data_IF_442461801354
#
_entry.id   IF_442461801354
#
_cell.length_a   1.000
_cell.length_b   1.000
_cell.length_c   1.000
_cell.angle_alpha   90.00
_cell.angle_beta   90.00
_cell.angle_gamma   90.00
#
_symmetry.space_group_name_H-M   'P 1'
#
loop_
_entity.id
_entity.type
_entity.pdbx_description
1 polymer ?
#
# COMPACT_ATOMS: atom_id res chain seq x y z
N UNK A 1 5.65 1.90 -5.01
CA UNK A 1 6.15 0.33 -4.23
C UNK A 1 4.76 0.98 -3.04
N UNK A 2 4.07 -0.50 -2.55
CA UNK A 2 3.16 -0.81 -1.71
C UNK A 2 3.46 -0.80 -0.59
N UNK A 3 4.91 -1.31 -0.08
CA UNK A 3 5.04 -2.16 1.22
C UNK A 3 4.37 -3.70 0.75
N UNK A 4 3.78 -3.87 -0.11
CA UNK A 4 3.26 -5.13 -0.42
C UNK A 4 4.47 -5.87 -1.13
N UNK A 5 3.61 -7.55 -1.05
CA UNK A 5 3.82 -8.65 -2.00
C UNK A 5 3.95 -7.83 -3.57
N UNK A 6 2.88 -7.63 -4.42
CA UNK A 6 2.56 -7.51 -5.66
C UNK A 6 3.92 -6.49 -5.70
N UNK A 7 3.90 -5.26 -5.31
CA UNK A 7 4.73 -3.90 -6.01
C UNK A 7 6.35 -4.44 -5.59
N UNK A 8 6.36 -5.29 -4.85
CA UNK A 8 7.70 -5.53 -4.17
C UNK A 8 8.29 -6.71 -5.48
N UNK A 9 7.66 -7.67 -5.60
CA UNK A 9 7.69 -8.83 -6.77
C UNK A 9 8.20 -8.11 -7.80
N UNK A 10 7.07 -7.02 -8.35
CA UNK A 10 7.24 -6.41 -9.37
C UNK A 10 8.37 -5.36 -9.82
N UNK A 11 9.24 -5.15 -8.49
CA UNK A 11 10.49 -4.54 -8.70
C UNK A 11 11.71 -5.09 -8.86
N UNK A 12 11.46 -6.35 -8.02
CA UNK A 12 12.09 -7.40 -8.25
C UNK A 12 12.90 -7.88 -9.44
N UNK A 13 11.25 -8.24 -10.30
CA UNK A 13 11.47 -8.62 -11.47
C UNK A 13 11.67 -7.97 -12.39
N UNK A 14 11.77 -6.06 -12.26
CA UNK A 14 11.90 -5.48 -13.83
C UNK A 14 13.55 -5.88 -13.69
N UNK A 15 14.52 -5.43 -12.18
CA UNK A 15 15.41 -5.63 -12.23
C UNK A 15 16.22 -6.50 -12.49
N UNK A 16 15.61 -7.96 -12.52
CA UNK A 16 16.28 -9.33 -12.93
C UNK A 16 16.14 -9.46 -14.57
N UNK A 17 14.95 -9.16 -15.20
CA UNK A 17 14.61 -9.02 -16.37
C UNK A 17 15.01 -7.91 -17.18
N UNK A 18 14.86 -6.80 -16.79
CA UNK A 18 15.17 -5.48 -17.42
C UNK A 18 16.29 -4.36 -16.56
N UNK A 19 17.61 -4.82 -16.64
CA UNK A 19 17.98 -4.29 -15.61
C UNK A 19 18.11 -2.48 -16.32
N UNK A 20 18.77 -2.34 -17.61
CA UNK A 20 18.69 -1.14 -18.13
C UNK A 20 17.18 -0.25 -18.09
N UNK A 21 16.01 -1.24 -17.56
CA UNK A 21 14.84 0.01 -17.06
C UNK A 21 15.20 0.25 -15.76
N UNK A 22 15.10 -0.93 -14.67
CA UNK A 22 15.55 -0.49 -13.53
C UNK A 22 16.68 0.53 -13.27
N UNK A 23 17.80 0.49 -13.71
CA UNK A 23 18.40 1.84 -13.68
C UNK A 23 18.42 3.34 -13.15
N UNK A 24 16.93 3.01 -14.28
CA UNK A 24 16.43 4.70 -14.65
C UNK A 24 15.38 5.13 -13.62
N UNK A 25 14.55 3.82 -12.86
CA UNK A 25 13.38 3.29 -12.09
C UNK A 25 13.63 4.44 -10.76
N UNK A 26 12.68 5.02 -10.44
CA UNK A 26 12.55 5.43 -8.95
C UNK A 26 11.50 5.17 -8.24
N UNK A 27 12.04 4.61 -7.31
CA UNK A 27 10.82 3.86 -6.33
C UNK A 27 10.30 4.69 -4.83
N UNK A 28 9.04 4.61 -4.99
CA UNK A 28 8.52 4.97 -3.83
C UNK A 28 7.20 5.10 -3.18
N UNK A 29 7.26 5.34 -1.90
CA UNK A 29 6.15 4.41 -1.22
C UNK A 29 5.32 5.67 -0.42
N UNK A 30 4.25 5.77 -0.46
CA UNK A 30 2.88 6.54 0.15
C UNK A 30 2.76 6.15 1.72
N UNK A 31 3.73 6.81 2.48
CA UNK A 31 3.43 6.58 3.66
C UNK A 31 2.84 7.43 4.04
N UNK A 32 1.83 6.53 5.36
CA UNK A 32 0.49 7.16 6.15
C UNK A 32 0.93 7.27 7.62
N UNK A 33 2.38 6.89 8.13
CA UNK A 33 2.77 6.82 9.20
C UNK A 33 1.46 5.83 10.40
N UNK A 34 0.84 5.09 9.32
CA UNK A 34 0.10 4.08 9.80
C UNK A 34 0.36 2.72 9.58
N UNK A 35 1.09 2.13 8.89
CA UNK A 35 1.84 0.96 8.46
C UNK A 35 2.30 0.23 9.78
N UNK A 36 2.12 -1.21 9.87
CA UNK A 36 2.49 -2.08 11.04
C UNK A 36 4.31 -1.80 10.59
N UNK A 37 4.50 -2.19 11.88
CA UNK A 37 6.43 -2.03 11.91
C UNK A 37 7.38 -2.69 10.41
N UNK A 38 6.69 -4.42 10.34
CA UNK A 38 7.03 -5.49 9.29
C UNK A 38 6.86 -4.73 8.38
N UNK A 39 6.39 -3.60 7.93
CA UNK A 39 5.73 -3.29 6.48
C UNK A 39 7.39 -2.01 6.57
N UNK A 40 7.49 -1.40 7.22
CA UNK A 40 9.15 -0.93 7.10
C UNK A 40 10.25 -1.51 6.96
N UNK A 41 10.59 -2.24 8.06
CA UNK A 41 11.14 -3.17 7.98
C UNK A 41 11.56 -4.24 6.47
N UNK A 42 10.32 -4.27 5.72
CA UNK A 42 10.63 -5.03 5.04
C UNK A 42 10.55 -4.16 3.66
N UNK A 43 10.33 -2.97 3.46
CA UNK A 43 11.15 -1.44 2.85
C UNK A 43 12.25 -1.91 2.48
N UNK A 44 12.93 -1.54 4.07
CA UNK A 44 14.46 -1.24 4.35
C UNK A 44 15.22 -2.97 3.56
N UNK A 45 14.35 -3.94 3.70
CA UNK A 45 15.39 -5.19 3.07
C UNK A 45 15.19 -4.59 1.76
N UNK A 46 13.65 -4.44 1.42
CA UNK A 46 13.96 -4.25 -0.47
C UNK A 46 14.71 -3.25 -0.90
N UNK A 47 14.94 -1.74 -0.31
CA UNK A 47 15.63 -1.26 -0.69
C UNK A 47 17.18 -1.59 -0.50
N UNK A 48 17.90 -2.36 0.20
CA UNK A 48 18.84 -3.05 0.37
C UNK A 48 18.99 -3.85 -1.25
N UNK A 49 18.03 -4.60 -1.33
CA UNK A 49 17.77 -5.63 -2.43
C UNK A 49 17.64 -5.09 -3.92
N UNK A 50 17.51 -3.80 -4.10
CA UNK A 50 17.28 -2.78 -5.28
C UNK A 50 18.60 -2.24 -5.37
N UNK A 51 19.28 -1.88 -4.46
CA UNK A 51 20.56 -1.03 -4.69
C UNK A 51 20.14 0.55 -4.81
N UNK A 52 18.83 0.66 -4.57
CA UNK A 52 18.27 1.82 -4.67
C UNK A 52 17.06 2.51 -3.70
N UNK A 53 17.68 3.90 -3.55
CA UNK A 53 16.81 4.32 -2.41
C UNK A 53 14.44 4.14 -2.58
N UNK A 54 13.97 3.91 -1.78
CA UNK A 54 12.51 3.91 -1.82
C UNK A 54 12.19 5.78 -1.29
N UNK A 55 11.91 6.38 -1.91
CA UNK A 55 11.25 7.93 -1.31
C UNK A 55 10.22 7.56 -0.53
N UNK A 56 10.10 8.04 0.48
CA UNK A 56 8.85 8.30 1.51
C UNK A 56 8.51 9.25 1.22
N UNK A 57 7.36 9.29 0.69
CA UNK A 57 6.37 10.28 0.50
C UNK A 57 5.53 10.20 1.15
N UNK A 58 4.96 11.57 2.16
CA UNK A 58 4.11 11.58 3.04
C UNK A 58 2.85 12.87 2.97
N UNK A 59 1.60 12.92 3.22
CA UNK A 59 0.97 14.13 3.25
C UNK A 59 1.28 15.60 3.79
N UNK A 60 2.74 15.26 4.31
CA UNK A 60 2.64 16.36 5.75
C UNK A 60 2.07 16.13 7.52
N UNK A 61 1.08 15.30 7.15
CA UNK A 61 -0.41 15.50 8.23
C UNK A 61 -0.31 14.09 8.30
N UNK A 62 -0.56 13.78 10.05
CA UNK A 62 -1.34 12.68 10.58
C UNK A 62 -1.91 12.18 10.22
N UNK A 63 -2.74 11.11 10.25
CA UNK A 63 -4.16 10.18 10.25
C UNK A 63 -5.72 11.17 11.03
N UNK A 64 -4.95 11.44 12.02
CA UNK A 64 -6.11 11.98 12.95
C UNK A 64 -6.64 13.62 12.23
N UNK A 65 -4.81 14.47 12.11
CA UNK A 65 -5.60 15.76 11.38
C UNK A 65 -6.43 15.34 9.86
N UNK A 66 -6.26 14.68 9.03
CA UNK A 66 -7.27 14.44 8.02
C UNK A 66 -8.40 13.69 8.49
N UNK A 67 -8.89 13.19 9.40
CA UNK A 67 -10.35 12.74 10.25
C UNK A 67 -10.76 13.74 10.15
N UNK A 68 -9.84 14.83 11.18
CA UNK A 68 -11.02 15.97 11.57
C UNK A 68 -11.29 17.21 10.17
N UNK A 69 -10.54 17.33 9.43
CA UNK A 69 -10.38 17.61 8.24
C UNK A 69 -11.70 16.70 7.41
N UNK A 70 -12.47 15.41 7.46
CA UNK A 70 -13.31 15.18 6.73
C UNK A 70 -14.80 15.04 8.35
N UNK A 71 -14.34 15.77 9.41
CA UNK A 71 -15.47 16.02 10.05
C UNK A 71 -15.73 14.76 11.47
N UNK A 72 -14.88 13.67 11.41
CA UNK A 72 -14.34 12.56 11.98
C UNK A 72 -15.03 11.33 11.07
N UNK A 73 -15.23 11.75 9.88
CA UNK A 73 -15.89 10.35 8.84
C UNK A 73 -14.86 9.48 8.55
N UNK A 74 -14.90 8.70 9.22
CA UNK A 74 -13.89 7.36 9.06
C UNK A 74 -14.09 6.60 7.57
N UNK A 75 -12.79 6.55 7.03
CA UNK A 75 -12.86 5.92 5.47
C UNK A 75 -13.45 4.89 5.30
N UNK A 76 -14.18 4.74 3.86
CA UNK A 76 -14.65 3.74 4.20
C UNK A 76 -14.33 2.96 2.24
N UNK A 77 -15.07 1.70 1.95
CA UNK A 77 -15.01 1.44 0.40
C UNK A 77 -15.72 2.34 -0.10
N UNK A 78 -16.84 3.23 -0.15
CA UNK A 78 -17.42 4.35 -1.27
C UNK A 78 -16.70 5.52 -0.48
N UNK A 79 -16.03 5.95 0.47
CA UNK A 79 -15.49 7.31 0.69
C UNK A 79 -13.93 6.95 1.14
N UNK A 80 -13.40 7.41 0.32
CA UNK A 80 -11.89 6.68 0.25
C UNK A 80 -11.05 8.15 0.29
N UNK A 81 -11.66 8.94 1.33
CA UNK A 81 -10.56 10.05 1.19
C UNK A 81 -8.98 9.77 1.81
N UNK A 82 -8.98 8.72 2.57
CA UNK A 82 -7.54 8.86 3.08
C UNK A 82 -6.71 8.36 2.06
N UNK A 83 -7.66 7.44 0.66
CA UNK A 83 -6.40 7.02 -0.46
C UNK A 83 -5.93 8.67 -1.39
N UNK A 84 -6.93 9.58 -1.34
CA UNK A 84 -6.58 10.57 -2.58
C UNK A 84 -5.77 11.85 -1.71
N UNK A 85 -6.45 11.99 -0.22
CA UNK A 85 -5.44 12.95 0.52
C UNK A 85 -3.60 12.24 1.10
N UNK A 86 -3.33 10.85 1.31
CA UNK A 86 -2.62 10.84 1.99
C UNK A 86 -1.96 9.72 1.10
N UNK A 87 -2.10 9.46 -0.10
CA UNK A 87 -1.49 8.57 -1.15
C UNK A 87 -1.02 9.27 -2.61
N UNK A 88 -2.66 9.43 -3.43
CA UNK A 88 -2.31 10.01 -4.62
C UNK A 88 -1.68 11.41 -4.53
N UNK A 89 -2.24 12.26 -3.92
CA UNK A 89 -1.47 13.66 -3.92
C UNK A 89 -0.13 14.15 -3.42
N UNK A 90 0.12 13.16 -2.81
CA UNK A 90 2.19 12.79 -2.33
C UNK A 90 2.30 12.02 -3.92
N UNK A 91 1.99 11.11 -4.39
CA UNK A 91 2.81 11.03 -5.69
C UNK A 91 2.46 12.00 -6.87
N UNK A 92 1.01 12.28 -6.94
CA UNK A 92 0.94 13.43 -7.49
C UNK A 92 2.00 14.90 -7.74
N UNK A 93 2.47 15.32 -6.77
CA UNK A 93 3.35 16.17 -6.24
C UNK A 93 4.71 15.65 -6.53
N UNK A 94 4.79 14.36 -6.37
CA UNK A 94 6.29 13.48 -6.59
C UNK A 94 6.45 13.87 -7.68
N UNK A 95 5.50 13.09 -8.86
CA UNK A 95 5.53 13.39 -10.00
C UNK A 95 5.54 14.85 -10.97
N UNK A 96 5.40 15.40 -10.18
CA UNK A 96 5.17 16.87 -10.84
C UNK A 96 4.35 17.25 -12.09
N UNK A 97 4.66 17.66 -13.47
CA UNK A 97 4.31 17.46 -14.52
C UNK A 97 5.08 16.73 -15.38
N UNK A 98 5.98 16.14 -15.20
CA UNK A 98 7.10 15.69 -16.11
C UNK A 98 6.06 14.29 -16.31
N UNK A 99 6.54 13.78 -17.76
CA UNK A 99 5.68 13.00 -18.49
C UNK A 99 6.64 11.09 -17.75
N UNK A 100 5.96 10.27 -16.97
CA UNK A 100 6.18 9.17 -16.22
C UNK A 100 5.49 8.38 -16.78
N UNK A 101 6.89 6.75 -16.62
CA UNK A 101 5.60 5.56 -17.13
C UNK A 101 5.56 4.90 -15.28
N UNK A 102 4.37 4.85 -15.36
CA UNK A 102 4.04 4.03 -13.95
C UNK A 102 3.56 2.59 -13.89
N UNK A 103 5.03 1.97 -13.41
CA UNK A 103 4.93 0.23 -13.26
C UNK A 103 4.09 0.12 -12.01
N UNK A 104 3.14 -0.96 -12.41
CA UNK A 104 1.65 -1.32 -11.41
C UNK A 104 1.65 -3.06 -11.74
N UNK A 105 1.71 -3.32 -10.30
CA UNK A 105 2.16 -4.74 -9.98
C UNK A 105 0.31 -5.45 -9.46
N UNK A 106 -0.25 -5.39 -10.88
CA UNK A 106 -1.45 -6.13 -10.98
C UNK A 106 -0.77 -7.75 -11.56
N UNK A 107 -1.61 -8.46 -11.13
CA UNK A 107 -1.37 -10.30 -11.41
C UNK A 107 -1.76 -10.26 -12.51
N UNK A 108 -1.52 -11.20 -13.87
CA UNK A 108 -2.63 -12.02 -14.95
C UNK A 108 -3.93 -12.55 -14.30
N UNK A 109 -3.69 -13.19 -13.00
CA UNK A 109 -4.91 -13.44 -12.24
C UNK A 109 -5.93 -12.42 -11.28
N UNK A 110 -5.62 -11.48 -11.56
CA UNK A 110 -6.53 -10.24 -10.82
C UNK A 110 -7.50 -9.61 -11.71
N UNK A 111 -8.89 -9.93 -11.51
CA UNK A 111 -9.73 -9.35 -12.16
C UNK A 111 -9.90 -7.60 -11.95
N UNK A 112 -9.35 -6.43 -12.44
CA UNK A 112 -9.55 -5.19 -11.75
C UNK A 112 -8.65 -4.19 -12.88
N UNK A 113 -9.18 -3.37 -13.23
CA UNK A 113 -8.41 -2.26 -14.74
C UNK A 113 -7.46 -1.59 -13.53
N UNK A 114 -6.74 -1.34 -12.23
CA UNK A 114 -6.19 -0.31 -11.84
C UNK A 114 -6.62 0.77 -11.53
N UNK A 115 -5.37 1.90 -10.95
CA UNK A 115 -5.94 3.08 -11.02
C UNK A 115 -5.27 3.81 -12.25
N UNK A 116 -6.52 4.73 -12.57
CA UNK A 116 -5.98 5.16 -13.69
C UNK A 116 -5.80 6.76 -13.45
N UNK A 117 -4.49 7.51 -13.60
CA UNK A 117 -4.22 8.70 -13.23
C UNK A 117 -5.07 9.65 -13.66
N UNK A 118 -5.40 10.90 -13.23
CA UNK A 118 -6.23 11.71 -14.16
C UNK A 118 -5.55 12.99 -14.52
N UNK A 119 -4.13 12.64 -14.24
CA UNK A 119 -3.25 13.45 -15.00
C UNK A 119 -2.53 12.81 -16.50
N UNK A 120 -2.51 13.30 -17.37
CA UNK A 120 -2.30 13.08 -18.60
C UNK A 120 -0.66 12.04 -18.73
N UNK A 121 -0.14 13.00 -18.12
CA UNK A 121 1.20 12.44 -17.66
C UNK A 121 1.75 11.55 -17.43
N UNK A 122 1.11 10.57 -16.67
CA UNK A 122 1.01 9.54 -16.15
C UNK A 122 0.69 8.66 -17.08
N UNK A 123 1.39 7.41 -17.61
CA UNK A 123 1.07 6.26 -18.28
C UNK A 123 1.14 4.67 -17.35
N UNK A 124 0.00 4.16 -17.11
CA UNK A 124 0.17 3.08 -16.12
C UNK A 124 0.63 1.71 -17.52
N UNK A 125 1.35 0.86 -16.77
CA UNK A 125 1.94 -0.54 -17.89
C UNK A 125 1.62 -1.66 -16.89
N UNK A 126 1.57 -2.67 -17.38
CA UNK A 126 1.36 -3.73 -16.44
C UNK A 126 1.96 -4.90 -16.55
N UNK A 127 3.00 -4.60 -16.71
CA UNK A 127 4.24 -6.12 -16.86
C UNK A 127 3.86 -7.35 -16.41
N UNK A 128 3.33 -7.49 -15.23
CA UNK A 128 2.68 -8.83 -15.04
C UNK A 128 1.35 -9.56 -15.28
N UNK A 129 0.43 -8.75 -15.76
CA UNK A 129 -0.30 -9.09 -17.34
C UNK A 129 -0.20 -9.38 -18.32
N UNK A 130 0.95 -8.52 -19.19
CA UNK A 130 1.58 -8.83 -20.09
C UNK A 130 2.51 -10.15 -20.44
N UNK A 131 3.21 -10.34 -19.07
CA UNK A 131 3.81 -11.73 -19.19
C UNK A 131 3.17 -12.56 -18.16
N UNK A 132 2.10 -12.91 -17.63
CA UNK A 132 0.96 -13.98 -17.48
C UNK A 132 1.67 -13.98 -15.97
N UNK A 133 2.41 -13.28 -14.95
CA UNK A 133 2.50 -13.71 -13.37
C UNK A 133 1.49 -13.73 -13.08
N UNK A 134 1.36 -14.74 -12.38
CA UNK A 134 0.60 -14.82 -11.53
C UNK A 134 0.36 -14.88 -9.70
N UNK A 135 -0.14 -15.04 -8.94
CA UNK A 135 0.16 -15.59 -7.47
C UNK A 135 1.01 -15.85 -7.24
N UNK A 136 1.38 -17.25 -7.70
CA UNK A 136 2.35 -18.22 -6.83
C UNK A 136 3.50 -17.75 -7.80
N UNK A 137 3.92 -17.08 -9.32
CA UNK A 137 5.17 -16.26 -8.99
C UNK A 137 5.83 -15.54 -7.99
N UNK A 138 4.70 -14.27 -7.88
CA UNK A 138 4.44 -13.41 -7.10
C UNK A 138 5.42 -13.93 -5.80
N UNK A 139 4.68 -14.83 -5.14
CA UNK A 139 5.28 -15.37 -3.55
C UNK A 139 6.64 -15.98 -4.20
N UNK A 140 7.31 -16.68 -5.36
CA UNK A 140 8.38 -17.53 -5.79
C UNK A 140 9.60 -16.55 -5.96
N UNK A 141 8.81 -15.25 -6.09
CA UNK A 141 10.00 -14.13 -6.61
C UNK A 141 10.70 -13.66 -5.38
N UNK A 142 9.69 -13.88 -4.23
CA UNK A 142 9.71 -13.03 -3.03
C UNK A 142 10.84 -14.04 -2.00
N UNK A 143 10.37 -14.91 -2.07
CA UNK A 143 11.15 -16.33 -1.39
C UNK A 143 12.95 -16.16 -2.06
N UNK A 144 12.97 -15.93 -3.17
CA UNK A 144 13.94 -16.08 -3.71
C UNK A 144 15.05 -14.91 -4.09
N UNK A 145 14.23 -14.13 -2.93
CA UNK A 145 14.92 -12.67 -2.76
C UNK A 145 15.49 -11.81 -1.57
N UNK A 146 14.18 -11.52 -1.29
CA UNK A 146 13.91 -10.28 -0.21
C UNK A 146 13.17 -11.50 1.21
N UNK A 147 12.44 -11.78 0.73
CA UNK A 147 11.22 -13.33 1.41
C UNK A 147 9.99 -12.58 1.62
N UNK A 148 9.21 -13.32 1.95
CA UNK A 148 7.71 -12.72 1.99
C UNK A 148 7.52 -12.19 3.40
N UNK A 149 6.73 -11.09 3.47
CA UNK A 149 6.79 -10.03 4.46
C UNK A 149 5.72 -10.69 5.49
N UNK A 150 6.32 -11.64 7.30
CA UNK A 150 5.34 -11.96 7.89
C UNK A 150 4.51 -11.61 8.15
N UNK A 151 3.97 -10.42 8.09
CA UNK A 151 2.15 -9.85 8.22
C UNK A 151 1.69 -11.17 7.26
N UNK A 152 2.01 -11.67 5.73
CA UNK A 152 1.02 -12.46 5.22
C UNK A 152 0.53 -13.59 5.90
N UNK A 153 1.45 -13.76 7.52
CA UNK A 153 0.59 -15.14 8.22
C UNK A 153 -0.65 -14.74 8.39
N UNK A 154 -1.24 -13.56 8.47
CA UNK A 154 -2.34 -13.24 9.21
C UNK A 154 -3.29 -12.50 8.30
N UNK A 155 -2.61 -11.46 7.47
CA UNK A 155 -3.10 -10.60 6.52
C UNK A 155 -3.17 -10.99 4.93
N UNK A 156 -4.15 -10.42 4.12
CA UNK A 156 -4.08 -10.73 2.54
C UNK A 156 -3.03 -10.09 1.94
N UNK A 157 -3.33 -8.20 2.81
CA UNK A 157 -2.51 -7.11 1.87
C UNK A 157 -1.46 -6.43 2.94
N UNK A 158 -0.91 -5.86 2.23
CA UNK A 158 -0.42 -4.41 2.65
C UNK A 158 -1.41 -3.22 3.54
N UNK A 159 -0.86 -2.02 4.06
CA UNK A 159 -1.59 -1.44 4.03
C UNK A 159 -1.50 -0.25 5.71
N UNK A 160 -2.38 0.01 5.99
CA UNK A 160 -2.39 0.91 7.39
C UNK A 160 -3.02 -0.22 8.25
N UNK A 161 -2.81 -0.30 9.42
CA UNK A 161 -3.03 -1.16 10.81
C UNK A 161 -4.74 -0.95 10.85
N UNK A 162 -5.54 0.02 10.41
CA UNK A 162 -6.51 0.70 10.54
C UNK A 162 -7.34 0.20 9.44
N UNK A 163 -6.74 -0.39 8.43
CA UNK A 163 -7.53 -0.19 6.82
C UNK A 163 -8.83 -1.00 6.90
N UNK A 164 -10.20 -0.17 6.38
CA UNK A 164 -11.29 -0.64 6.25
C UNK A 164 -11.60 -1.42 5.36
N UNK A 165 -10.47 -2.04 4.51
CA UNK A 165 -10.46 -3.01 3.67
C UNK A 165 -10.20 -4.33 4.54
N UNK A 166 -9.85 -4.16 5.30
CA UNK A 166 -9.37 -5.95 6.30
C UNK A 166 -10.78 -6.62 6.46
N UNK A 167 -10.31 -7.84 6.34
CA UNK A 167 -11.31 -8.98 6.65
C UNK A 167 -11.52 -9.22 8.47
N UNK A 168 -12.59 -9.92 8.88
CA UNK A 168 -12.52 -10.08 10.15
C UNK A 168 -11.51 -10.93 10.40
N UNK A 169 -11.58 -11.55 10.29
CA UNK A 169 -9.71 -12.62 10.54
C UNK A 169 -8.82 -11.76 10.55
N UNK A 170 -8.52 -11.19 10.00
CA UNK A 170 -7.29 -9.79 9.41
C UNK A 170 -7.82 -8.65 10.83
N UNK A 171 -9.07 -8.30 11.69
CA UNK A 171 -8.94 -7.37 12.36
C UNK A 171 -8.66 -8.48 13.76
N UNK A 172 -8.79 -9.28 14.00
CA UNK A 172 -8.77 -10.92 15.21
C UNK A 172 -7.17 -10.92 14.75
N UNK A 173 -6.43 -10.88 13.74
CA UNK A 173 -4.98 -11.01 13.36
C UNK A 173 -4.25 -9.95 14.36
N UNK A 174 -4.82 -8.88 14.11
CA UNK A 174 -4.05 -7.30 14.47
C UNK A 174 -4.72 -7.15 16.03
N UNK A 175 -5.51 -7.78 16.76
CA UNK A 175 -5.97 -8.11 17.69
C UNK A 175 -4.86 -8.67 18.80
N UNK A 176 -4.73 -9.79 17.61
CA UNK A 176 -3.48 -10.86 18.53
C UNK A 176 -2.00 -10.45 18.90
N UNK A 177 -1.95 -9.72 17.63
CA UNK A 177 -0.16 -9.83 16.78
C UNK A 177 -0.06 -7.93 17.47
N UNK A 178 -0.72 -7.11 17.39
CA UNK A 178 -0.51 -5.72 18.12
C UNK A 178 -1.66 -4.90 19.04
N UNK A 179 -1.87 -5.72 19.20
CA UNK A 179 -2.94 -5.38 20.25
C UNK A 179 -3.31 -3.93 20.95
N UNK A 180 -2.20 -3.07 20.70
CA UNK A 180 -2.31 -1.74 21.04
C UNK A 180 -2.34 -0.60 19.45
N UNK A 181 -2.24 -1.54 18.69
CA UNK A 181 -2.56 -0.82 17.37
C UNK A 181 -3.90 -1.30 17.25
N UNK A 182 -4.31 -2.65 17.57
CA UNK A 182 -5.99 -2.73 17.68
C UNK A 182 -7.03 -1.44 18.29
N UNK A 183 -6.53 -1.58 19.45
CA UNK A 183 -7.36 -0.48 20.63
C UNK A 183 -7.13 1.26 20.17
N UNK A 184 -6.15 1.73 19.75
CA UNK A 184 -5.95 2.49 18.54
C UNK A 184 -7.01 2.26 17.15
N UNK A 185 -7.01 1.77 17.06
CA UNK A 185 -7.85 1.68 15.52
C UNK A 185 -9.80 1.88 15.90
N UNK A 186 -9.84 0.87 17.50
CA UNK A 186 -11.13 1.59 17.72
C UNK A 186 -11.33 2.45 18.46
N UNK A 187 -10.27 3.08 19.11
CA UNK A 187 -10.37 4.47 19.73
C UNK A 187 -10.92 5.42 18.21
N UNK A 188 -10.62 5.29 17.33
CA UNK A 188 -11.31 6.23 16.26
C UNK A 188 -12.66 5.72 16.13
N UNK A 189 -13.11 4.62 15.87
CA UNK A 189 -14.23 4.80 15.91
C UNK A 189 -15.67 5.22 16.82
N UNK A 190 -14.84 5.63 18.44
CA UNK A 190 -15.30 6.01 19.47
C UNK A 190 -15.22 7.84 19.13
N UNK A 191 -14.43 8.12 19.16
CA UNK A 191 -13.25 9.53 18.39
C UNK A 191 -14.32 10.15 17.82
N UNK A 192 -14.58 9.74 16.74
CA UNK A 192 -15.83 9.95 15.39
C UNK A 192 -16.71 10.29 16.28
N UNK A 193 -17.82 10.14 17.25
CA UNK A 193 -18.90 10.30 18.16
C UNK A 193 -20.03 10.32 17.19
N UNK A 194 -20.05 9.72 15.77
CA UNK A 194 -20.97 10.14 14.91
C UNK A 194 -21.35 8.71 14.54
N UNK A 195 -20.59 7.27 15.55
CA UNK A 195 -21.24 6.01 15.03
C UNK A 195 -20.67 5.31 13.66
N UNK A 196 -19.42 5.94 13.39
CA UNK A 196 -19.08 5.61 12.16
C UNK A 196 -17.96 4.55 12.94
N UNK A 197 -18.08 3.59 11.91
CA UNK A 197 -17.63 1.87 12.52
C UNK A 197 -16.43 1.72 10.94
N UNK A 198 -15.44 0.76 11.69
CA UNK A 198 -14.47 0.38 10.28
C UNK A 198 -15.31 -0.75 9.79
N UNK A 199 -15.89 -1.55 10.59
CA UNK A 199 -16.94 -2.72 9.92
C UNK A 199 -18.47 -2.18 9.54
N UNK A 200 -18.92 -2.87 8.50
CA UNK A 200 -20.43 -2.39 8.22
C UNK A 200 -21.22 -2.70 9.45
N UNK A 201 -21.92 -2.03 10.61
CA UNK A 201 -22.87 -2.74 11.00
C UNK A 201 -22.52 -2.58 12.87
N UNK A 202 -20.84 -2.94 12.54
CA UNK A 202 -20.44 -3.50 13.92
C UNK A 202 -19.05 -2.81 14.55
N UNK A 203 -19.15 -2.58 15.88
CA UNK A 203 -17.62 -1.93 16.46
C UNK A 203 -16.88 -3.22 16.23
N UNK A 204 -15.29 -2.84 16.00
CA UNK A 204 -14.29 -3.38 16.79
C UNK A 204 -14.16 -4.21 18.26
#
# INVERSE_FOLDING_TARGET
ISGGKDSAALAIYIKDRYPEISEKMEYFFTDTGSELKEIYEFLDKLEAFLDSKIHRLSSGKPFEHWLKVHNDYLPSAKQRWCTRVMKIKPFEAFVGDDPVISYVGIRADENRQGYKSNKETITPVFPFVEDGIMRGDVFNILEKSVGVPKYYDWRSRSGCYFCFFQRESEWLGLKRKHPKLFERAKAFEVESGNGFTWRQGATL
#
